data_IF_419256795565
#
_entry.id   IF_419256795565
#
_cell.length_a   1.000
_cell.length_b   1.000
_cell.length_c   1.000
_cell.angle_alpha   90.00
_cell.angle_beta   90.00
_cell.angle_gamma   90.00
#
_symmetry.space_group_name_H-M   'P 1'
#
loop_
_entity.id
_entity.type
_entity.pdbx_description
1 polymer ?
#
# COMPACT_ATOMS: atom_id res chain seq x y z
N UNK A 1 -23.82 -9.97 -14.96
CA UNK A 1 -22.53 -10.89 -16.37
C UNK A 1 -21.65 -10.26 -16.63
N UNK A 2 -20.28 -10.83 -16.66
CA UNK A 2 -19.26 -9.89 -17.24
C UNK A 2 -19.26 -9.90 -18.99
N UNK A 3 -18.51 -9.03 -19.87
CA UNK A 3 -18.42 -9.09 -21.16
C UNK A 3 -18.01 -10.18 -21.63
N UNK A 4 -16.58 -11.04 -20.57
CA UNK A 4 -16.11 -12.05 -21.06
C UNK A 4 -17.58 -13.24 -20.78
N UNK A 5 -17.99 -13.34 -20.11
CA UNK A 5 -19.32 -14.28 -19.78
C UNK A 5 -19.92 -13.80 -20.71
N UNK A 6 -20.54 -12.86 -21.31
CA UNK A 6 -21.31 -12.30 -23.14
C UNK A 6 -20.59 -13.12 -23.86
N UNK A 7 -19.81 -13.67 -23.92
CA UNK A 7 -19.27 -14.02 -25.42
C UNK A 7 -20.04 -14.82 -26.22
N UNK A 8 -20.31 -14.18 -27.79
CA UNK A 8 -20.98 -15.35 -27.75
C UNK A 8 -22.76 -15.23 -28.10
N UNK A 9 -23.12 -14.68 -26.93
CA UNK A 9 -24.49 -14.27 -26.62
C UNK A 9 -24.83 -13.18 -27.71
N UNK A 10 -26.28 -12.84 -27.69
CA UNK A 10 -26.89 -11.46 -27.89
C UNK A 10 -28.10 -11.45 -27.67
N UNK A 11 -28.74 -9.83 -27.86
CA UNK A 11 -29.89 -9.77 -27.05
C UNK A 11 -30.35 -8.12 -27.95
N UNK A 12 -31.73 -8.15 -27.50
CA UNK A 12 -32.38 -7.32 -28.48
C UNK A 12 -31.66 -5.59 -27.67
N UNK A 13 -31.64 -5.49 -26.52
CA UNK A 13 -31.40 -4.82 -25.92
C UNK A 13 -30.01 -4.96 -24.70
N UNK A 14 -29.09 -4.26 -24.82
CA UNK A 14 -28.34 -4.25 -23.65
C UNK A 14 -27.89 -3.11 -23.00
N UNK A 15 -27.86 -3.82 -21.54
CA UNK A 15 -27.34 -2.36 -20.95
C UNK A 15 -26.24 -2.55 -20.35
N UNK A 16 -24.85 -1.05 -20.70
CA UNK A 16 -23.08 -1.61 -20.38
C UNK A 16 -23.50 -0.23 -18.96
N UNK A 17 -23.56 -1.33 -18.10
CA UNK A 17 -23.23 -0.47 -16.42
C UNK A 17 -22.49 0.16 -16.12
N UNK A 18 -21.84 1.12 -15.57
CA UNK A 18 -21.08 2.06 -15.37
C UNK A 18 -19.61 1.81 -16.23
N UNK A 19 -19.86 2.28 -17.37
CA UNK A 19 -18.95 2.91 -18.20
C UNK A 19 -17.80 4.28 -17.74
N UNK A 20 -17.88 4.90 -16.18
CA UNK A 20 -17.40 5.58 -15.68
C UNK A 20 -15.82 5.42 -15.20
N UNK A 21 -15.84 4.35 -14.83
CA UNK A 21 -14.65 3.77 -14.71
C UNK A 21 -13.90 3.31 -16.00
N UNK A 22 -12.96 4.15 -16.53
CA UNK A 22 -11.37 3.27 -16.89
C UNK A 22 -10.86 3.01 -16.42
N UNK A 23 -9.80 1.95 -17.11
CA UNK A 23 -9.00 1.12 -16.63
C UNK A 23 -8.27 2.12 -15.42
N UNK A 24 -8.22 3.47 -15.12
CA UNK A 24 -7.70 4.21 -13.92
C UNK A 24 -8.39 3.27 -12.47
N UNK A 25 -7.56 2.36 -12.10
CA UNK A 25 -7.26 1.38 -11.36
C UNK A 25 -6.19 2.15 -10.74
N UNK A 26 -6.69 2.65 -9.43
CA UNK A 26 -5.59 3.76 -8.73
C UNK A 26 -4.70 2.70 -8.04
N UNK A 27 -4.87 0.72 -7.92
CA UNK A 27 -3.84 0.46 -7.58
C UNK A 27 -2.81 -0.13 -8.62
N UNK A 28 -3.05 0.26 -9.84
CA UNK A 28 -1.70 -0.21 -10.49
C UNK A 28 -0.67 0.89 -10.64
N UNK A 29 -1.17 1.84 -10.73
CA UNK A 29 0.64 2.99 -10.62
C UNK A 29 1.80 2.36 -9.47
N UNK A 30 1.76 1.40 -8.53
CA UNK A 30 2.39 0.62 -7.66
C UNK A 30 2.68 -0.66 -8.36
N UNK A 31 2.68 -1.22 -9.25
CA UNK A 31 3.21 -2.30 -9.94
C UNK A 31 4.38 -2.03 -10.35
N UNK A 32 5.70 -2.51 -8.92
CA UNK A 32 6.85 -2.10 -9.15
C UNK A 32 7.96 -3.00 -9.92
N UNK A 33 7.02 -4.36 -10.11
CA UNK A 33 7.58 -5.02 -11.51
C UNK A 33 6.57 -5.74 -12.57
N UNK A 34 7.29 -5.13 -14.01
CA UNK A 34 6.50 -5.75 -14.64
C UNK A 34 7.21 -6.77 -16.02
N UNK A 35 6.44 -7.55 -16.31
CA UNK A 35 6.93 -8.42 -17.43
C UNK A 35 6.36 -8.49 -18.29
N UNK A 36 6.93 -8.82 -19.68
CA UNK A 36 6.18 -8.09 -21.04
C UNK A 36 7.29 -9.57 -21.54
N UNK A 37 5.82 -10.66 -22.19
CA UNK A 37 6.33 -11.43 -23.34
C UNK A 37 7.70 -11.16 -23.95
N UNK A 38 8.65 -12.16 -24.56
CA UNK A 38 9.54 -11.73 -25.62
C UNK A 38 10.75 -10.72 -25.30
N UNK A 39 10.21 -9.62 -24.73
CA UNK A 39 11.05 -8.71 -23.86
C UNK A 39 11.63 -9.13 -22.70
N UNK A 40 11.04 -9.37 -21.44
CA UNK A 40 11.74 -9.86 -20.13
C UNK A 40 11.24 -9.01 -19.11
N UNK A 41 11.85 -8.70 -17.89
CA UNK A 41 11.47 -8.09 -16.82
C UNK A 41 11.84 -6.65 -16.63
N UNK A 42 10.87 -5.70 -16.51
CA UNK A 42 11.76 -4.31 -15.98
C UNK A 42 11.05 -4.38 -14.27
N UNK A 43 11.53 -3.24 -13.82
CA UNK A 43 11.16 -3.43 -12.50
C UNK A 43 11.64 -1.77 -12.29
N UNK A 44 10.73 -1.03 -11.23
CA UNK A 44 11.53 -0.03 -10.63
C UNK A 44 12.80 -0.12 -9.83
N UNK A 45 13.35 1.42 -9.47
CA UNK A 45 14.80 1.01 -8.81
C UNK A 45 14.54 2.45 -7.93
N UNK A 46 15.48 2.50 -6.78
CA UNK A 46 15.46 3.45 -5.73
C UNK A 46 16.35 4.31 -6.11
N UNK A 47 15.91 5.63 -6.39
CA UNK A 47 16.80 6.56 -6.61
C UNK A 47 17.97 6.70 -5.22
N UNK A 48 18.82 7.45 -5.18
CA UNK A 48 19.68 7.74 -3.99
C UNK A 48 18.77 8.32 -3.12
N UNK A 49 17.79 9.10 -3.05
CA UNK A 49 16.90 9.85 -1.74
C UNK A 49 16.06 8.64 -1.62
N UNK A 50 15.70 7.02 -2.05
CA UNK A 50 14.81 5.98 -1.44
C UNK A 50 13.83 6.34 -2.12
N UNK A 51 13.61 7.11 -3.36
CA UNK A 51 12.24 6.60 -3.97
C UNK A 51 12.18 6.21 -4.86
N UNK A 52 11.07 5.67 -5.37
CA UNK A 52 10.80 4.50 -5.94
C UNK A 52 10.74 5.45 -8.00
N UNK A 53 11.64 5.38 -8.56
CA UNK A 53 12.37 6.16 -9.96
C UNK A 53 11.46 4.83 -11.00
N UNK A 54 11.23 5.10 -12.25
CA UNK A 54 11.04 4.60 -13.65
C UNK A 54 12.23 4.54 -14.12
N UNK A 55 13.09 3.61 -14.17
CA UNK A 55 13.98 3.64 -14.91
C UNK A 55 13.84 3.38 -16.69
N UNK A 56 14.36 4.36 -17.80
CA UNK A 56 13.87 3.73 -19.17
C UNK A 56 13.25 2.55 -19.73
N UNK A 57 13.97 1.62 -19.31
CA UNK A 57 13.76 0.36 -19.48
C UNK A 57 12.00 -0.08 -19.13
N UNK A 58 11.47 0.36 -17.87
CA UNK A 58 10.59 0.05 -16.84
C UNK A 58 9.63 0.49 -18.03
N UNK A 59 9.82 2.20 -18.26
CA UNK A 59 8.73 3.36 -18.97
C UNK A 59 8.31 2.65 -19.87
N UNK A 60 9.62 2.01 -21.72
CA UNK A 60 9.55 1.29 -21.97
C UNK A 60 8.64 0.37 -22.46
N UNK A 61 8.90 -1.07 -21.16
CA UNK A 61 7.93 -1.89 -21.32
C UNK A 61 6.20 -1.52 -20.34
N UNK A 62 6.28 -0.84 -20.00
CA UNK A 62 4.49 -0.10 -18.96
C UNK A 62 4.48 0.69 -20.69
N UNK A 63 4.67 1.62 -21.10
CA UNK A 63 4.23 1.81 -22.36
C UNK A 63 3.70 0.71 -22.96
N UNK A 64 4.43 -0.38 -23.40
CA UNK A 64 4.10 -1.20 -24.11
C UNK A 64 2.78 -2.30 -24.26
N UNK A 65 2.80 -2.49 -22.30
CA UNK A 65 1.69 -3.19 -21.63
C UNK A 65 0.38 -2.39 -21.65
N UNK A 66 0.57 -0.83 -21.14
CA UNK A 66 -0.83 0.03 -21.24
C UNK A 66 -1.01 0.17 -22.67
N UNK A 67 -0.11 -0.40 -23.94
CA UNK A 67 -0.73 -0.33 -24.92
C UNK A 67 -1.48 -1.01 -25.34
N UNK A 68 -0.85 -2.55 -24.96
CA UNK A 68 -1.87 -4.08 -24.83
C UNK A 68 -2.92 -3.93 -24.37
N UNK A 69 -3.46 -3.47 -23.53
CA UNK A 69 -4.09 -3.50 -22.43
C UNK A 69 -5.08 -2.52 -23.15
N UNK A 70 -5.03 -0.88 -23.81
CA UNK A 70 -5.44 -0.20 -24.19
C UNK A 70 -6.35 -0.88 -25.33
N UNK A 71 -5.85 -1.65 -26.27
CA UNK A 71 -6.12 -2.07 -27.48
C UNK A 71 -6.81 -3.53 -26.89
N UNK A 72 -6.93 -4.44 -25.96
CA UNK A 72 -7.94 -5.42 -25.03
C UNK A 72 -8.76 -4.66 -24.65
N UNK A 73 -8.57 -3.76 -24.22
CA UNK A 73 -9.90 -2.89 -23.41
C UNK A 73 -11.11 -1.82 -24.37
N UNK A 74 -10.12 -1.57 -25.68
CA UNK A 74 -11.35 -1.25 -26.70
C UNK A 74 -12.17 -2.82 -27.50
N UNK A 75 -11.29 -3.81 -27.64
CA UNK A 75 -11.87 -5.29 -27.62
C UNK A 75 -12.95 -5.81 -26.96
N UNK A 76 -12.83 -5.44 -25.53
CA UNK A 76 -14.06 -5.51 -24.63
C UNK A 76 -15.00 -4.63 -24.79
N UNK A 77 -15.08 -3.35 -25.56
CA UNK A 77 -16.11 -2.38 -25.05
C UNK A 77 -16.67 -3.22 -26.67
N UNK A 78 -15.84 -3.19 -27.84
CA UNK A 78 -16.41 -3.62 -29.18
C UNK A 78 -17.32 -4.87 -28.90
N UNK A 79 -16.80 -6.21 -28.27
CA UNK A 79 -17.46 -7.19 -28.06
C UNK A 79 -18.55 -6.75 -26.97
N UNK A 80 -18.44 -5.90 -26.20
CA UNK A 80 -19.71 -5.47 -25.20
C UNK A 80 -21.16 -4.55 -26.09
N UNK A 81 -20.37 -3.58 -27.00
CA UNK A 81 -21.28 -2.72 -27.86
C UNK A 81 -22.25 -3.42 -28.89
N UNK A 82 -21.49 -5.30 -29.08
CA UNK A 82 -22.34 -5.61 -30.37
C UNK A 82 -23.08 -6.64 -29.83
N UNK A 83 -23.04 -7.35 -28.60
CA UNK A 83 -24.71 -7.67 -27.83
C UNK A 83 -25.52 -6.94 -28.34
N UNK A 84 -25.86 -5.73 -28.34
CA UNK A 84 -26.88 -5.22 -28.90
C UNK A 84 -27.34 -5.58 -30.18
N UNK A 85 -28.63 -5.86 -30.36
CA UNK A 85 -29.43 -6.22 -31.84
C UNK A 85 -30.02 -5.18 -32.01
N UNK A 86 -30.78 -4.65 -30.89
CA UNK A 86 -31.42 -3.13 -31.25
C UNK A 86 -30.96 -1.70 -30.73
N UNK A 87 -30.85 -2.48 -29.59
CA UNK A 87 -30.59 -1.04 -28.32
C UNK A 87 -29.67 -1.14 -27.35
N UNK A 88 -28.49 -0.33 -27.51
CA UNK A 88 -27.47 -0.19 -26.60
C UNK A 88 -27.66 1.30 -25.47
N UNK A 89 -27.90 0.56 -24.11
CA UNK A 89 -27.60 1.52 -22.76
C UNK A 89 -26.69 1.87 -22.36
N UNK A 90 -26.11 2.54 -22.38
CA UNK A 90 -24.76 3.09 -21.69
C UNK A 90 -24.71 4.10 -20.39
N UNK A 91 -24.79 3.88 -19.10
CA UNK A 91 -24.31 4.54 -18.11
C UNK A 91 -23.34 4.40 -17.19
N UNK A 92 -23.02 5.81 -17.29
CA UNK A 92 -21.16 5.82 -16.13
C UNK A 92 -21.31 7.80 -16.20
N UNK A 93 -20.08 8.16 -15.80
CA UNK A 93 -19.74 9.50 -15.26
C UNK A 93 -18.27 9.70 -16.49
N UNK A 94 -18.04 11.12 -16.06
CA UNK A 94 -16.40 11.75 -16.80
C UNK A 94 -15.76 12.44 -15.75
N UNK A 95 -14.88 12.71 -15.70
CA UNK A 95 -13.93 12.90 -14.90
C UNK A 95 -13.17 13.71 -15.28
N UNK A 96 -13.08 15.48 -14.55
CA UNK A 96 -12.31 16.28 -15.14
C UNK A 96 -10.40 16.24 -15.28
N UNK A 97 -10.38 15.26 -14.29
CA UNK A 97 -8.64 15.20 -14.18
C UNK A 97 -8.42 13.56 -14.10
N UNK A 98 -8.27 12.91 -15.78
CA UNK A 98 -7.83 11.24 -15.90
C UNK A 98 -6.29 11.33 -16.54
N UNK A 99 -5.71 10.29 -15.97
CA UNK A 99 -4.66 9.83 -16.80
C UNK A 99 -4.38 8.81 -17.95
N UNK A 100 -5.83 8.49 -18.23
CA UNK A 100 -6.86 7.42 -19.33
C UNK A 100 -8.19 7.63 -19.36
N UNK A 101 -8.55 7.69 -20.33
CA UNK A 101 -9.85 7.73 -20.72
C UNK A 101 -11.07 6.95 -20.41
N UNK A 102 -12.08 7.06 -19.98
CA UNK A 102 -13.15 5.90 -19.31
C UNK A 102 -13.75 5.69 -20.37
N UNK A 103 -14.90 4.46 -20.72
CA UNK A 103 -15.18 4.14 -21.84
C UNK A 103 -16.04 4.70 -22.10
N UNK A 104 -17.14 5.75 -21.03
CA UNK A 104 -17.96 6.47 -21.39
C UNK A 104 -16.98 7.64 -22.32
N UNK A 105 -15.82 8.14 -22.23
CA UNK A 105 -15.00 8.88 -22.57
C UNK A 105 -14.64 8.85 -24.41
N UNK A 106 -14.20 7.53 -24.23
CA UNK A 106 -14.06 6.76 -25.20
C UNK A 106 -15.40 6.67 -26.22
N UNK A 107 -16.35 6.41 -25.83
CA UNK A 107 -17.27 6.03 -26.83
C UNK A 107 -17.94 7.61 -27.03
N UNK A 108 -17.73 8.73 -26.25
CA UNK A 108 -18.29 10.16 -26.81
C UNK A 108 -17.64 10.63 -27.73
N UNK A 109 -16.18 10.32 -27.79
CA UNK A 109 -14.85 10.60 -29.10
C UNK A 109 -14.68 9.91 -30.13
N UNK A 110 -15.12 8.45 -30.19
CA UNK A 110 -15.20 7.79 -31.43
C UNK A 110 -16.45 8.12 -31.46
N UNK A 111 -17.71 8.83 -31.60
CA UNK A 111 -18.69 9.33 -31.56
C UNK A 111 -18.59 11.05 -32.31
N UNK A 112 -18.29 11.68 -31.71
CA UNK A 112 -17.64 12.58 -31.74
C UNK A 112 -17.14 13.05 -32.75
N UNK A 113 -15.64 12.46 -33.26
CA UNK A 113 -14.73 12.37 -33.77
C UNK A 113 -15.40 11.62 -35.63
N UNK A 114 -16.09 10.66 -35.17
CA UNK A 114 -17.24 10.08 -36.75
C UNK A 114 -17.77 11.71 -36.96
N UNK A 115 -17.93 12.62 -36.26
CA UNK A 115 -18.68 14.09 -37.19
C UNK A 115 -20.61 13.35 -36.51
N UNK A 116 -20.70 12.62 -35.72
CA UNK A 116 -22.32 11.98 -35.36
C UNK A 116 -22.40 13.26 -34.12
N UNK A 117 -23.26 14.20 -34.43
CA UNK A 117 -23.78 15.28 -33.50
C UNK A 117 -24.82 14.40 -32.99
N UNK A 118 -25.24 14.22 -31.46
CA UNK A 118 -25.93 13.76 -31.35
C UNK A 118 -27.31 14.50 -31.33
N UNK A 119 -28.80 13.56 -31.41
CA UNK A 119 -29.92 14.51 -31.71
C UNK A 119 -30.40 15.29 -30.90
N UNK A 120 -29.70 16.45 -31.19
CA UNK A 120 -30.26 17.88 -30.20
C UNK A 120 -30.22 17.74 -29.21
N UNK A 121 -30.48 18.50 -27.97
CA UNK A 121 -30.57 19.06 -26.78
C UNK A 121 -30.17 17.62 -25.87
N UNK A 122 -29.21 17.62 -25.36
CA UNK A 122 -29.26 16.44 -23.97
C UNK A 122 -30.73 16.49 -23.36
N UNK A 123 -31.25 15.14 -23.26
CA UNK A 123 -32.36 15.20 -22.19
C UNK A 123 -32.20 15.17 -21.09
N UNK A 124 -32.68 15.16 -20.36
CA UNK A 124 -32.24 15.17 -18.72
C UNK A 124 -33.81 14.47 -18.25
N UNK A 125 -33.13 12.84 -17.73
CA UNK A 125 -33.97 11.94 -17.37
C UNK A 125 -33.97 12.21 -15.83
N UNK A 126 -35.40 12.85 -15.27
CA UNK A 126 -35.49 12.72 -14.03
C UNK A 126 -35.92 11.34 -12.87
N UNK A 127 -34.88 11.00 -12.34
CA UNK A 127 -34.73 9.92 -11.49
C UNK A 127 -34.90 9.84 -9.94
N UNK A 128 -35.80 9.39 -9.03
CA UNK A 128 -36.51 9.67 -7.60
C UNK A 128 -35.87 11.51 -7.57
N UNK A 129 -35.94 12.28 -8.27
CA UNK A 129 -36.06 13.78 -8.12
C UNK A 129 -34.78 14.26 -8.84
N UNK A 130 -33.70 13.30 -8.90
CA UNK A 130 -32.21 13.67 -9.33
C UNK A 130 -32.28 13.66 -10.99
N UNK A 131 -31.88 14.66 -11.68
CA UNK A 131 -31.54 14.84 -13.22
C UNK A 131 -30.73 14.31 -13.88
N UNK A 132 -30.70 13.61 -14.68
CA UNK A 132 -29.65 12.86 -15.61
C UNK A 132 -29.11 13.04 -16.97
N UNK A 133 -28.51 13.67 -17.43
CA UNK A 133 -27.72 14.01 -18.56
C UNK A 133 -28.22 12.67 -19.54
N UNK A 134 -28.57 12.93 -20.63
CA UNK A 134 -29.07 11.74 -21.75
C UNK A 134 -28.82 11.99 -23.28
N UNK A 135 -27.95 11.68 -23.79
CA UNK A 135 -27.57 12.11 -24.90
C UNK A 135 -28.05 10.77 -25.54
N UNK A 136 -28.18 10.56 -26.84
CA UNK A 136 -29.37 9.78 -27.75
C UNK A 136 -28.48 10.42 -29.42
N UNK A 137 -28.20 9.08 -30.04
CA UNK A 137 -28.17 9.25 -31.14
C UNK A 137 -28.72 7.77 -32.17
N UNK A 138 -29.41 8.38 -33.25
CA UNK A 138 -30.38 7.81 -34.00
C UNK A 138 -30.26 6.80 -34.43
N UNK A 139 -30.65 5.73 -35.12
CA UNK A 139 -29.95 4.51 -36.54
C UNK A 139 -29.90 5.53 -37.95
N UNK A 140 -30.44 6.72 -37.77
CA UNK A 140 -29.82 7.90 -38.71
C UNK A 140 -28.48 8.64 -39.23
N UNK A 141 -28.23 8.56 -37.76
CA UNK A 141 -27.04 9.09 -37.24
C UNK A 141 -25.90 8.06 -37.32
N UNK A 142 -26.29 7.00 -36.75
CA UNK A 142 -25.27 5.50 -36.92
C UNK A 142 -25.27 4.92 -38.43
N UNK A 143 -26.26 4.97 -38.96
CA UNK A 143 -25.90 4.77 -40.65
C UNK A 143 -24.94 6.13 -40.87
N UNK A 144 -24.81 7.16 -41.22
CA UNK A 144 -24.44 8.03 -41.78
C UNK A 144 -22.67 7.76 -41.52
N UNK A 145 -22.68 7.16 -40.23
CA UNK A 145 -21.12 6.50 -40.20
C UNK A 145 -20.97 5.41 -40.39
N UNK A 146 -21.16 4.85 -40.72
CA UNK A 146 -21.01 3.52 -41.50
C UNK A 146 -20.98 3.48 -42.92
N UNK A 147 -21.45 4.86 -43.38
CA UNK A 147 -21.14 5.48 -44.62
C UNK A 147 -20.29 5.70 -45.18
N UNK A 148 -18.92 5.50 -44.10
CA UNK A 148 -18.14 6.55 -44.32
C UNK A 148 -16.34 5.67 -44.31
N UNK A 149 -16.27 5.71 -45.40
CA UNK A 149 -14.37 4.73 -46.29
C UNK A 149 -13.74 4.68 -44.93
N UNK A 150 -13.26 3.66 -44.39
CA UNK A 150 -12.23 3.20 -43.79
C UNK A 150 -11.07 3.69 -44.40
N UNK A 151 -10.39 4.57 -44.08
CA UNK A 151 -8.78 4.78 -44.21
C UNK A 151 -7.70 3.92 -43.38
N UNK A 152 -6.88 2.51 -44.58
CA UNK A 152 -5.89 1.67 -44.19
C UNK A 152 -5.13 1.97 -43.18
N UNK A 153 -4.54 0.86 -41.85
CA UNK A 153 -4.96 -0.04 -42.21
C UNK A 153 -4.20 -0.87 -40.55
N UNK A 154 -4.63 -1.72 -39.80
CA UNK A 154 -3.60 -2.40 -39.11
C UNK A 154 -3.23 -3.36 -39.43
N UNK A 155 -1.91 -3.50 -38.87
CA UNK A 155 -0.95 -4.67 -39.04
C UNK A 155 -1.71 -6.27 -38.88
N UNK A 156 -1.22 -7.00 -39.52
CA UNK A 156 -1.56 -8.67 -39.96
C UNK A 156 -1.51 -9.27 -38.36
N UNK A 157 -2.53 -9.76 -37.85
CA UNK A 157 -2.77 -11.05 -36.52
C UNK A 157 -1.30 -11.85 -36.75
N UNK A 158 -1.35 -12.59 -35.89
CA UNK A 158 -0.38 -13.84 -35.90
C UNK A 158 -1.12 -14.98 -36.11
N UNK A 159 -2.72 -14.99 -35.96
CA UNK A 159 -3.18 -15.91 -36.61
C UNK A 159 -3.60 -15.87 -38.58
N UNK A 160 -3.53 -14.76 -38.29
CA UNK A 160 -3.69 -14.49 -40.25
C UNK A 160 -2.11 -14.72 -40.94
N UNK A 161 -0.96 -14.64 -40.10
CA UNK A 161 0.11 -14.42 -40.32
C UNK A 161 0.53 -16.39 -40.65
N UNK A 162 0.07 -16.87 -39.60
CA UNK A 162 0.28 -18.53 -39.37
C UNK A 162 -1.18 -19.54 -39.71
N UNK A 163 -2.10 -18.86 -40.68
CA UNK A 163 -3.36 -19.60 -40.84
C UNK A 163 -3.29 -20.73 -41.74
N UNK A 164 -2.36 -20.99 -42.88
CA UNK A 164 -2.15 -22.33 -43.50
C UNK A 164 -1.27 -23.33 -42.53
N UNK A 165 -0.62 -22.71 -41.77
CA UNK A 165 -0.05 -24.02 -40.85
C UNK A 165 -0.55 -24.57 -39.99
N UNK A 166 -1.22 -23.53 -39.31
CA UNK A 166 -2.92 -23.98 -38.12
C UNK A 166 -3.86 -25.00 -38.91
N UNK A 167 -4.17 -24.55 -40.52
CA UNK A 167 -4.78 -25.60 -41.02
C UNK A 167 -4.51 -26.84 -41.27
N UNK A 168 -2.85 -26.84 -41.85
CA UNK A 168 -2.24 -27.89 -41.91
C UNK A 168 -2.07 -28.74 -40.64
N UNK A 169 -2.50 -28.63 -39.54
CA UNK A 169 -2.31 -29.62 -38.63
C UNK A 169 -0.49 -29.36 -38.02
N UNK A 170 -0.26 -28.21 -38.47
CA UNK A 170 1.66 -28.09 -38.16
C UNK A 170 1.82 -28.03 -36.38
N UNK A 171 2.68 -27.79 -35.29
CA UNK A 171 2.92 -27.88 -34.09
C UNK A 171 3.33 -26.41 -34.20
N UNK A 172 2.88 -25.92 -33.87
CA UNK A 172 3.56 -23.91 -33.84
C UNK A 172 4.57 -24.35 -32.73
N UNK A 173 5.57 -23.75 -32.80
CA UNK A 173 6.42 -23.54 -31.94
C UNK A 173 6.08 -23.02 -30.60
N UNK A 174 5.47 -23.43 -29.38
CA UNK A 174 5.10 -22.95 -28.48
C UNK A 174 6.71 -23.02 -27.65
N UNK A 175 7.12 -21.58 -27.42
CA UNK A 175 8.46 -21.80 -26.38
C UNK A 175 8.21 -22.61 -25.05
N UNK A 176 8.90 -23.15 -25.14
CA UNK A 176 9.08 -24.11 -23.45
C UNK A 176 9.55 -22.95 -22.39
N UNK A 177 8.40 -22.85 -21.75
CA UNK A 177 7.93 -22.48 -20.43
C UNK A 177 9.37 -23.21 -19.47
N UNK A 178 9.79 -22.80 -18.17
CA UNK A 178 10.59 -23.20 -17.47
C UNK A 178 10.23 -24.82 -16.90
N UNK A 179 10.51 -25.75 -17.46
CA UNK A 179 10.01 -26.95 -16.94
C UNK A 179 9.56 -27.78 -15.60
N UNK A 180 10.31 -27.06 -14.58
CA UNK A 180 10.15 -27.17 -13.04
C UNK A 180 9.81 -25.84 -12.27
N UNK A 181 8.92 -26.11 -11.23
CA UNK A 181 8.40 -25.15 -10.36
C UNK A 181 8.77 -24.90 -9.45
N UNK A 182 10.00 -25.73 -8.71
CA UNK A 182 11.12 -25.80 -8.46
C UNK A 182 12.11 -24.61 -9.05
N UNK A 183 12.39 -24.68 -10.13
CA UNK A 183 13.57 -23.67 -10.11
C UNK A 183 12.99 -22.08 -10.45
N UNK A 184 11.86 -22.32 -10.77
CA UNK A 184 11.06 -20.93 -10.68
C UNK A 184 10.91 -20.33 -9.35
N UNK A 185 10.87 -20.85 -8.29
CA UNK A 185 10.69 -21.11 -7.02
C UNK A 185 12.44 -20.31 -6.72
N UNK A 186 13.21 -20.91 -7.02
CA UNK A 186 14.89 -21.32 -6.87
C UNK A 186 15.12 -19.47 -7.42
N UNK A 187 14.50 -19.11 -8.32
CA UNK A 187 14.79 -17.75 -8.20
C UNK A 187 14.16 -16.33 -8.11
N UNK A 188 13.48 -16.95 -7.01
CA UNK A 188 12.31 -16.22 -5.47
C UNK A 188 13.44 -16.48 -4.03
N UNK A 189 14.63 -17.69 -4.95
CA UNK A 189 15.43 -17.72 -3.65
C UNK A 189 16.03 -16.00 -3.09
N UNK A 190 16.69 -15.42 -2.34
CA UNK A 190 17.06 -14.24 -1.55
C UNK A 190 18.25 -13.81 -2.22
N UNK A 191 17.88 -12.95 -2.72
CA UNK A 191 19.51 -12.32 -4.14
C UNK A 191 20.54 -12.18 -2.58
N UNK A 192 21.08 -11.97 -3.16
CA UNK A 192 22.12 -12.11 -2.14
C UNK A 192 22.37 -10.32 -2.61
N UNK A 193 22.80 -9.27 -1.67
CA UNK A 193 23.04 -7.85 -1.95
C UNK A 193 23.73 -7.69 -3.22
N UNK A 194 23.78 -6.58 -4.12
CA UNK A 194 24.71 -6.88 -5.19
C UNK A 194 25.65 -5.70 -4.75
N UNK A 195 25.66 -5.25 -3.88
CA UNK A 195 26.84 -4.47 -3.50
C UNK A 195 27.02 -4.74 -1.82
N UNK A 196 28.25 -5.24 -1.27
CA UNK A 196 29.06 -5.73 0.10
C UNK A 196 29.95 -4.75 0.78
N UNK A 197 30.41 -3.93 -0.28
CA UNK A 197 31.45 -2.77 -0.69
C UNK A 197 30.98 -1.09 0.35
N UNK A 198 29.46 -1.29 0.56
CA UNK A 198 29.05 0.15 0.88
C UNK A 198 28.04 -0.19 2.74
N UNK A 199 28.60 0.59 3.42
CA UNK A 199 27.60 0.13 4.93
C UNK A 199 25.96 -0.08 4.14
N UNK A 200 25.53 -1.47 4.85
CA UNK A 200 23.99 -1.53 5.20
C UNK A 200 23.13 -0.19 5.54
N UNK A 201 22.64 0.05 5.00
CA UNK A 201 21.27 0.89 5.48
C UNK A 201 19.86 0.59 5.96
N UNK A 202 19.57 1.11 7.27
CA UNK A 202 18.14 0.28 7.82
C UNK A 202 17.88 0.81 8.81
N UNK A 203 16.73 1.47 8.84
CA UNK A 203 15.49 1.67 9.53
C UNK A 203 15.47 1.19 10.88
N UNK A 204 15.41 1.61 12.18
CA UNK A 204 15.22 1.12 13.41
C UNK A 204 13.94 0.10 13.51
N UNK A 205 12.81 0.41 12.80
CA UNK A 205 11.62 -0.17 12.61
C UNK A 205 11.91 -1.88 12.00
N UNK A 206 13.11 -1.35 10.61
CA UNK A 206 13.25 -2.47 9.82
C UNK A 206 14.24 -3.70 10.46
N UNK A 207 15.36 -3.42 11.56
CA UNK A 207 16.17 -3.94 11.90
C UNK A 207 15.32 -4.82 12.64
N UNK A 208 14.55 -4.05 13.79
CA UNK A 208 13.96 -4.44 14.78
C UNK A 208 12.59 -6.20 14.06
N UNK A 209 12.10 -5.80 12.84
CA UNK A 209 11.41 -6.62 11.71
C UNK A 209 12.27 -7.79 11.32
N UNK A 210 13.54 -7.46 10.97
CA UNK A 210 14.54 -8.42 10.82
C UNK A 210 14.91 -9.32 11.93
N UNK A 211 15.51 -8.52 13.66
CA UNK A 211 15.34 -9.39 14.07
C UNK A 211 14.62 -10.22 15.05
N UNK A 212 12.95 -9.94 14.88
CA UNK A 212 11.81 -10.78 15.18
C UNK A 212 11.70 -12.04 14.11
N UNK A 213 12.14 -11.92 12.87
CA UNK A 213 11.73 -12.62 11.59
C UNK A 213 12.56 -11.88 10.42
N UNK A 214 13.84 -12.71 10.06
CA UNK A 214 14.14 -12.51 8.86
C UNK A 214 13.20 -12.70 7.41
N UNK A 215 12.61 -14.17 7.42
CA UNK A 215 11.70 -14.17 6.87
C UNK A 215 10.22 -12.97 6.75
N UNK A 216 9.93 -12.54 7.76
CA UNK A 216 8.75 -11.51 8.01
C UNK A 216 9.19 -10.51 6.98
N UNK A 217 10.83 -9.85 7.03
CA UNK A 217 11.32 -9.08 6.85
C UNK A 217 11.61 -9.10 5.52
N UNK A 218 11.65 -10.07 4.87
CA UNK A 218 12.22 -10.07 3.48
C UNK A 218 11.02 -10.11 2.93
N UNK A 219 9.79 -10.51 3.34
CA UNK A 219 8.55 -10.54 2.51
C UNK A 219 7.81 -9.16 2.45
N UNK A 220 8.24 -8.24 3.80
CA UNK A 220 7.69 -6.93 3.77
C UNK A 220 8.35 -5.62 3.82
N UNK A 221 9.84 -5.73 3.53
CA UNK A 221 10.10 -5.30 2.91
C UNK A 221 11.31 -5.64 1.55
N UNK A 222 11.47 -6.71 1.69
CA UNK A 222 12.09 -7.23 0.19
C UNK A 222 11.54 -7.18 -0.87
N UNK A 223 9.81 -7.92 -1.10
CA UNK A 223 9.28 -8.26 -1.51
C UNK A 223 7.81 -7.19 -1.67
N UNK A 224 7.88 -6.30 -0.70
CA UNK A 224 6.78 -5.59 -0.50
C UNK A 224 5.40 -5.70 -0.39
N UNK A 225 5.73 -6.91 0.86
CA UNK A 225 3.67 -7.43 0.29
C UNK A 225 2.99 -6.84 1.36
N UNK A 226 3.16 -6.02 2.20
CA UNK A 226 1.68 -5.21 2.89
C UNK A 226 1.43 -4.39 2.65
N UNK A 227 1.81 -3.82 1.29
CA UNK A 227 1.24 -2.87 0.81
C UNK A 227 0.42 -3.57 -0.51
N UNK A 228 0.04 -4.76 -0.41
CA UNK A 228 -0.66 -5.82 -1.48
C UNK A 228 -2.03 -5.84 -0.32
N UNK A 229 -2.04 -6.46 0.55
CA UNK A 229 -3.20 -6.88 1.51
C UNK A 229 -3.53 -5.93 2.33
N UNK A 230 -3.55 -4.20 1.92
CA UNK A 230 -4.42 -2.83 2.22
C UNK A 230 -5.45 -2.59 1.17
N UNK A 231 -5.81 -3.60 0.22
CA UNK A 231 -7.05 -4.09 -0.60
C UNK A 231 -7.56 -5.02 -0.81
N UNK A 232 -7.31 -5.94 0.27
CA UNK A 232 -7.61 -7.15 0.07
C UNK A 232 -8.24 -8.18 1.39
N UNK A 233 -8.67 -7.78 2.17
CA UNK A 233 -9.17 -8.35 3.20
C UNK A 233 -11.12 -7.88 3.03
N UNK A 234 -11.91 -9.12 2.51
CA UNK A 234 -13.48 -9.21 2.53
C UNK A 234 -13.44 -9.10 4.04
N UNK A 235 -14.73 -8.71 4.92
CA UNK A 235 -14.94 -8.55 6.33
C UNK A 235 -15.20 -10.06 6.39
N UNK A 236 -14.67 -10.88 7.57
CA UNK A 236 -14.94 -12.24 7.95
C UNK A 236 -16.07 -12.02 8.62
N UNK A 237 -16.91 -12.67 7.48
CA UNK A 237 -18.27 -13.52 8.06
C UNK A 237 -17.95 -14.13 9.73
N UNK A 238 -18.45 -13.82 10.74
CA UNK A 238 -18.02 -15.03 11.28
C UNK A 238 -19.31 -15.76 11.61
N UNK A 239 -19.44 -16.70 11.40
CA UNK A 239 -20.37 -18.09 11.85
C UNK A 239 -20.56 -17.87 13.75
N UNK A 240 -21.85 -18.22 13.67
CA UNK A 240 -23.09 -17.68 15.25
C UNK A 240 -22.07 -18.82 16.19
N UNK A 241 -22.28 -17.83 17.68
CA UNK A 241 -22.69 -18.78 18.75
C UNK A 241 -21.81 -17.38 19.69
N UNK A 242 -22.81 -16.83 20.57
CA UNK A 242 -21.68 -16.67 22.06
C UNK A 242 -22.26 -15.07 22.29
N UNK A 243 -22.66 -14.29 22.76
CA UNK A 243 -23.17 -13.38 24.05
C UNK A 243 -22.05 -12.75 24.42
N UNK A 244 -22.07 -11.51 24.72
CA UNK A 244 -21.74 -10.15 25.23
C UNK A 244 -20.12 -9.91 25.59
N UNK A 245 -19.76 -8.95 24.86
CA UNK A 245 -19.75 -7.59 25.81
C UNK A 245 -18.45 -6.49 24.66
N UNK A 246 -19.40 -5.74 24.33
CA UNK A 246 -18.58 -3.89 23.56
C UNK A 246 -17.14 -3.93 23.21
N UNK A 247 -17.57 -4.63 21.54
CA UNK A 247 -16.38 -4.47 20.85
C UNK A 247 -16.72 -2.78 20.30
N UNK A 248 -16.45 -1.95 20.66
CA UNK A 248 -16.20 -0.79 20.13
C UNK A 248 -15.38 -0.97 18.88
N UNK A 249 -16.16 -0.62 17.33
CA UNK A 249 -15.46 -0.96 16.08
C UNK A 249 -14.18 -0.22 15.90
N UNK A 250 -13.11 -0.25 16.49
CA UNK A 250 -11.60 0.39 16.35
C UNK A 250 -11.58 0.19 14.89
N UNK A 251 -11.76 1.46 13.65
CA UNK A 251 -10.62 1.52 12.90
C UNK A 251 -9.14 1.02 12.96
N UNK A 252 -8.65 0.12 11.77
CA UNK A 252 -7.72 -0.77 11.99
C UNK A 252 -6.26 0.44 12.48
N UNK A 253 -5.84 -0.33 13.86
CA UNK A 253 -5.35 0.14 15.08
C UNK A 253 -3.63 1.07 13.90
N UNK A 254 -3.30 0.63 13.16
CA UNK A 254 -2.21 1.30 12.16
C UNK A 254 -2.70 2.59 11.90
N UNK A 255 -3.88 2.98 11.03
CA UNK A 255 -4.44 4.30 11.21
C UNK A 255 -4.78 5.13 12.23
N UNK A 256 -5.07 4.95 12.78
CA UNK A 256 -5.67 6.07 14.21
C UNK A 256 -3.88 5.94 14.77
N UNK A 257 -3.27 5.06 15.06
CA UNK A 257 -1.92 5.24 15.90
C UNK A 257 -0.91 6.25 14.73
N UNK A 258 -0.93 6.38 13.41
CA UNK A 258 -0.04 7.14 12.47
C UNK A 258 -0.75 8.35 12.58
N UNK A 259 -2.06 8.50 12.83
CA UNK A 259 -2.88 9.99 12.67
C UNK A 259 -2.84 10.38 14.37
N UNK A 260 -2.32 9.63 15.12
CA UNK A 260 -2.38 10.37 16.49
C UNK A 260 -0.82 10.80 16.87
N UNK A 261 0.20 10.19 15.96
CA UNK A 261 1.36 10.64 16.27
C UNK A 261 1.68 11.73 15.28
N UNK A 262 0.77 12.22 14.04
CA UNK A 262 0.73 13.36 13.39
C UNK A 262 0.26 14.22 14.00
N UNK A 263 -0.28 14.43 15.16
CA UNK A 263 -1.06 15.33 15.79
C UNK A 263 -0.29 15.26 17.27
N UNK A 264 0.34 14.62 17.76
CA UNK A 264 1.48 14.96 18.78
C UNK A 264 2.55 15.56 18.23
N UNK A 265 2.91 15.75 16.98
CA UNK A 265 3.88 16.34 16.05
C UNK A 265 4.07 18.03 16.12
N UNK A 266 2.63 18.24 15.93
CA UNK A 266 1.80 19.25 15.58
C UNK A 266 1.45 20.09 17.32
N UNK A 267 1.18 19.28 17.90
CA UNK A 267 0.21 19.70 19.49
C UNK A 267 1.56 20.88 19.85
N UNK A 268 1.33 21.94 20.38
CA UNK A 268 1.85 22.96 21.36
C UNK A 268 1.53 22.52 22.92
N UNK A 269 2.82 21.86 23.35
CA UNK A 269 3.08 21.69 24.50
C UNK A 269 2.89 22.68 25.67
N UNK A 270 3.15 24.10 25.21
CA UNK A 270 2.78 24.98 26.39
C UNK A 270 1.33 25.46 26.55
N UNK A 271 0.75 25.04 25.39
CA UNK A 271 -0.83 25.05 25.49
C UNK A 271 -1.79 23.56 26.01
N UNK A 272 -2.86 24.14 26.24
CA UNK A 272 -4.01 23.08 26.54
C UNK A 272 -4.00 22.09 25.37
N UNK A 273 -3.38 20.53 25.19
CA UNK A 273 -3.49 19.82 24.21
C UNK A 273 -5.06 19.70 23.52
N UNK A 274 -5.95 19.34 24.55
CA UNK A 274 -7.11 18.66 23.76
C UNK A 274 -7.90 20.38 23.05
N UNK A 275 -7.57 21.61 23.56
CA UNK A 275 -7.93 22.84 22.90
C UNK A 275 -7.19 22.79 21.82
N UNK A 276 -6.03 22.27 21.21
CA UNK A 276 -5.69 22.47 19.91
C UNK A 276 -6.29 21.41 19.20
N UNK A 277 -7.00 20.28 19.58
CA UNK A 277 -7.01 18.88 18.76
C UNK A 277 -8.06 19.34 17.48
N UNK A 278 -9.25 20.20 17.23
CA UNK A 278 -10.01 20.16 16.33
C UNK A 278 -9.16 20.55 15.02
N UNK A 279 -8.28 21.63 15.14
CA UNK A 279 -7.86 22.66 14.26
C UNK A 279 -6.55 21.68 14.26
N UNK A 280 -6.11 21.23 14.31
CA UNK A 280 -5.22 20.22 13.86
C UNK A 280 -5.44 18.76 13.06
N UNK A 281 -6.86 18.73 13.73
CA UNK A 281 -7.64 17.33 12.80
C UNK A 281 -8.13 18.04 11.31
N UNK A 282 -8.58 19.32 11.38
CA UNK A 282 -8.97 19.96 10.56
C UNK A 282 -7.95 19.94 9.36
N UNK A 283 -6.52 20.08 9.87
CA UNK A 283 -5.46 20.90 9.07
C UNK A 283 -4.88 19.16 8.97
N UNK A 284 -4.43 18.06 9.24
CA UNK A 284 -4.34 16.50 8.72
C UNK A 284 -4.62 16.00 7.83
N UNK A 285 -6.41 16.09 8.65
CA UNK A 285 -7.64 15.70 7.45
C UNK A 285 -7.32 16.41 6.19
N UNK A 286 -7.09 17.74 5.72
CA UNK A 286 -7.24 17.98 4.78
C UNK A 286 -5.47 17.15 3.77
N UNK A 287 -4.87 17.20 4.72
CA UNK A 287 -3.23 16.56 3.97
C UNK A 287 -3.49 15.22 3.81
N UNK A 288 -4.41 14.90 4.64
CA UNK A 288 -4.25 13.16 4.29
C UNK A 288 -5.65 13.04 3.28
N UNK A 289 -6.39 13.71 2.71
CA UNK A 289 -7.30 13.98 1.48
C UNK A 289 -8.10 12.68 2.28
N UNK A 290 -8.30 13.03 3.68
CA UNK A 290 -9.51 12.04 4.27
C UNK A 290 -10.18 12.61 5.68
N UNK A 291 -11.42 12.10 5.64
CA UNK A 291 -11.91 13.13 6.59
C UNK A 291 -11.84 12.09 7.75
N UNK A 292 -11.57 13.06 8.72
CA UNK A 292 -12.21 12.49 10.41
C UNK A 292 -13.23 12.10 10.78
N UNK A 293 -13.19 10.66 11.22
CA UNK A 293 -14.51 10.33 12.01
C UNK A 293 -14.73 10.99 13.43
N UNK A 294 -15.89 11.42 13.90
CA UNK A 294 -16.29 11.80 15.28
C UNK A 294 -15.43 10.79 16.06
N UNK A 295 -15.78 9.75 15.99
CA UNK A 295 -15.12 8.21 16.83
C UNK A 295 -13.66 8.31 16.78
N UNK A 296 -12.81 8.48 15.92
CA UNK A 296 -11.30 9.04 15.93
C UNK A 296 -11.29 10.16 16.75
N UNK A 297 -12.00 10.96 16.20
CA UNK A 297 -11.98 12.63 17.40
C UNK A 297 -12.02 12.42 18.77
N UNK A 298 -13.02 12.19 19.03
CA UNK A 298 -13.29 11.56 20.72
C UNK A 298 -12.24 10.80 21.19
N UNK A 299 -11.70 9.26 20.61
CA UNK A 299 -10.59 8.84 20.84
C UNK A 299 -9.41 8.98 21.29
N UNK A 300 -9.28 10.09 20.23
CA UNK A 300 -7.85 11.17 19.90
C UNK A 300 -8.10 11.69 21.56
N UNK A 301 -8.89 12.65 21.09
CA UNK A 301 -9.56 13.84 22.75
C UNK A 301 -8.87 12.83 24.26
N UNK A 302 -9.83 11.48 24.08
CA UNK A 302 -9.32 10.52 25.21
C UNK A 302 -7.78 10.24 25.78
N UNK A 303 -6.97 10.52 24.66
CA UNK A 303 -5.72 9.53 24.45
C UNK A 303 -4.96 11.34 25.03
N UNK A 304 -5.09 12.17 24.00
CA UNK A 304 -4.72 13.73 24.90
C UNK A 304 -4.84 13.72 26.30
N UNK A 305 -6.07 13.97 26.75
CA UNK A 305 -6.59 14.29 27.95
C UNK A 305 -5.54 12.92 28.94
N UNK A 306 -5.61 12.25 28.80
CA UNK A 306 -4.67 10.66 29.51
C UNK A 306 -3.03 11.65 29.44
N UNK A 307 -3.01 11.39 28.45
CA UNK A 307 -1.67 12.22 28.88
C UNK A 307 -1.01 13.11 28.98
N UNK A 308 -1.85 14.04 29.30
CA UNK A 308 -1.54 15.78 29.79
C UNK A 308 -1.67 15.39 31.29
N UNK A 309 -2.19 14.21 32.24
CA UNK A 309 -2.60 14.16 33.14
C UNK A 309 -1.54 13.31 34.10
N UNK A 310 -0.28 12.97 33.05
CA UNK A 310 0.73 11.80 33.58
C UNK A 310 1.72 12.58 33.47
N UNK A 311 2.42 12.25 34.92
CA UNK A 311 3.76 13.12 35.28
C UNK A 311 4.85 12.72 34.25
N UNK A 312 5.07 12.07 33.38
CA UNK A 312 5.61 11.47 32.12
C UNK A 312 5.41 13.17 31.16
N UNK A 313 4.26 13.24 30.91
CA UNK A 313 3.90 14.77 30.69
C UNK A 313 4.54 16.02 30.63
N UNK A 314 4.54 15.86 32.21
CA UNK A 314 4.94 17.40 33.01
C UNK A 314 6.35 17.27 33.21
N UNK A 315 7.06 16.29 33.25
CA UNK A 315 8.39 15.98 33.04
C UNK A 315 8.96 16.84 31.26
N UNK A 316 8.29 16.45 30.40
CA UNK A 316 8.62 17.32 28.98
C UNK A 316 8.13 18.49 28.81
N UNK A 317 7.05 19.07 29.87
CA UNK A 317 6.60 20.78 29.33
C UNK A 317 7.60 21.31 30.42
N UNK A 318 8.73 20.89 31.52
CA UNK A 318 9.71 21.44 32.41
C UNK A 318 10.73 21.37 31.73
N UNK A 319 11.17 20.32 30.75
CA UNK A 319 12.25 20.38 30.46
C UNK A 319 12.94 21.46 29.62
N UNK A 320 14.39 21.65 29.97
CA UNK A 320 15.29 22.57 29.55
C UNK A 320 15.52 22.84 28.21
N UNK A 321 15.11 21.38 27.53
CA UNK A 321 15.42 21.62 26.02
C UNK A 321 14.85 20.75 25.56
N UNK A 322 13.44 20.54 24.09
CA UNK A 322 12.98 19.44 24.39
C UNK A 322 13.16 19.83 22.60
N UNK A 323 13.48 18.67 21.49
CA UNK A 323 13.71 18.14 20.53
C UNK A 323 12.11 17.28 20.13
N UNK A 324 11.24 17.17 18.89
CA UNK A 324 10.36 16.64 18.62
C UNK A 324 10.42 16.06 17.26
N UNK A 325 10.35 15.02 16.94
CA UNK A 325 10.73 14.03 15.59
C UNK A 325 12.11 13.86 15.14
N UNK A 326 13.02 14.01 16.47
CA UNK A 326 14.58 14.20 16.31
C UNK A 326 15.12 13.21 15.72
N UNK A 327 15.53 13.25 14.64
CA UNK A 327 15.84 12.13 13.36
C UNK A 327 17.49 12.01 13.87
N UNK A 328 17.90 11.17 13.47
CA UNK A 328 19.46 10.25 13.65
C UNK A 328 20.09 9.97 12.36
N UNK A 329 21.45 9.80 12.20
CA UNK A 329 21.83 8.83 11.30
C UNK A 329 23.13 8.54 12.32
N UNK A 330 22.82 7.46 12.48
CA UNK A 330 24.04 6.52 13.41
C UNK A 330 25.36 5.23 12.66
N UNK A 331 26.40 4.82 12.89
CA UNK A 331 27.01 3.99 12.25
C UNK A 331 27.32 3.23 13.60
N UNK A 332 26.98 2.01 13.47
CA UNK A 332 27.43 0.65 13.81
C UNK A 332 28.08 -0.21 13.13
N UNK A 333 29.54 -0.47 13.30
CA UNK A 333 30.45 -1.00 12.68
C UNK A 333 30.20 -0.79 11.24
N UNK A 334 29.65 -1.79 10.30
CA UNK A 334 28.93 -1.92 8.97
C UNK A 334 27.67 -1.40 8.61
N UNK A 335 26.91 -1.55 9.64
CA UNK A 335 25.21 -0.90 9.85
C UNK A 335 25.55 0.79 9.78
N UNK A 336 24.67 1.28 8.67
CA UNK A 336 24.18 2.49 8.88
C UNK A 336 22.97 2.81 9.46
N UNK A 337 22.38 2.98 10.91
CA UNK A 337 20.98 2.91 10.90
C UNK A 337 20.26 4.41 11.08
N UNK A 338 19.23 4.24 11.20
CA UNK A 338 18.31 6.19 11.58
C UNK A 338 17.50 5.62 11.76
N UNK A 339 16.80 6.31 12.92
CA UNK A 339 15.56 6.74 13.34
C UNK A 339 14.86 7.86 13.47
N UNK A 340 13.71 7.99 14.00
CA UNK A 340 12.95 9.10 14.42
C UNK A 340 12.58 9.14 15.62
N UNK A 341 12.38 9.95 16.65
CA UNK A 341 12.58 9.98 18.25
C UNK A 341 10.95 11.26 18.29
N UNK A 342 10.13 10.65 18.74
CA UNK A 342 9.34 11.66 19.35
C UNK A 342 9.19 12.65 19.88
N UNK A 343 10.05 12.32 21.00
CA UNK A 343 10.79 13.14 22.19
C UNK A 343 11.74 12.94 22.45
N UNK A 344 12.96 13.65 22.49
CA UNK A 344 14.34 13.92 23.13
C UNK A 344 14.29 15.42 23.67
N UNK A 345 14.09 14.78 24.66
CA UNK A 345 14.29 15.93 26.22
C UNK A 345 15.86 15.78 27.28
N UNK A 346 15.62 17.29 27.71
CA UNK A 346 16.79 17.32 28.97
C UNK A 346 16.57 17.92 29.86
N UNK A 347 16.55 17.06 31.19
CA UNK A 347 16.04 17.84 32.13
C UNK A 347 17.33 17.84 33.26
N UNK A 348 17.35 17.85 34.47
CA UNK A 348 18.47 17.70 35.51
C UNK A 348 18.87 16.62 35.75
N UNK A 349 18.32 15.54 35.12
CA UNK A 349 19.03 14.22 35.54
C UNK A 349 19.48 14.00 34.06
N UNK A 350 19.50 14.80 33.43
CA UNK A 350 20.62 14.74 32.18
C UNK A 350 19.42 14.31 30.77
N UNK A 351 19.73 13.80 29.57
CA UNK A 351 18.82 13.58 28.35
C UNK A 351 18.00 12.58 28.72
N UNK A 352 16.85 12.49 28.02
CA UNK A 352 16.19 11.59 28.04
C UNK A 352 15.07 11.18 26.60
N UNK A 353 14.84 10.38 26.60
CA UNK A 353 13.82 10.29 25.21
C UNK A 353 12.53 9.52 25.58
N UNK A 354 11.68 10.24 25.00
CA UNK A 354 10.15 9.28 25.09
C UNK A 354 9.84 9.15 23.53
N UNK A 355 9.08 8.32 23.59
CA UNK A 355 8.16 7.13 22.37
C UNK A 355 6.97 7.18 23.19
N UNK A 356 5.83 7.21 21.43
CA UNK A 356 4.70 7.27 21.89
C UNK A 356 4.03 6.02 21.39
N UNK A 357 3.34 5.25 22.31
CA UNK A 357 2.35 3.84 20.99
C UNK A 357 1.12 4.18 21.59
N UNK A 358 0.45 2.80 20.92
CA UNK A 358 -0.84 2.65 21.42
C UNK A 358 -1.00 1.16 21.17
N UNK A 359 -1.64 0.25 22.00
CA UNK A 359 -2.40 -0.77 21.67
C UNK A 359 -1.26 -1.90 23.06
N UNK A 360 -1.19 -2.37 22.97
CA UNK A 360 -0.69 -3.44 24.44
C UNK A 360 1.03 -3.60 24.61
N UNK A 361 1.38 -3.77 25.57
CA UNK A 361 3.11 -3.85 25.93
C UNK A 361 3.34 -4.65 25.36
N UNK A 362 4.83 -4.08 25.02
CA UNK A 362 5.77 -4.89 23.65
C UNK A 362 7.03 -4.84 23.98
N UNK A 363 7.88 -6.23 24.15
CA UNK A 363 9.69 -5.90 24.80
C UNK A 363 10.08 -5.21 23.19
N UNK A 364 9.56 -5.41 22.31
CA UNK A 364 10.15 -4.82 21.09
C UNK A 364 10.29 -2.84 21.24
N UNK A 365 9.77 -2.85 22.05
CA UNK A 365 9.52 -1.18 21.95
C UNK A 365 10.60 -0.47 23.31
N UNK A 366 10.52 -1.40 23.84
CA UNK A 366 12.20 -1.51 24.73
C UNK A 366 12.93 -1.36 23.90
N UNK A 367 13.48 -1.94 22.69
CA UNK A 367 14.69 -2.72 21.95
C UNK A 367 14.41 -1.31 21.05
N UNK A 368 13.65 -0.65 20.65
CA UNK A 368 13.27 0.31 19.76
C UNK A 368 13.78 1.35 20.37
N UNK A 369 13.70 2.40 21.61
CA UNK A 369 14.09 3.25 22.46
C UNK A 369 15.34 3.25 22.87
N UNK A 370 15.65 1.43 22.91
CA UNK A 370 17.29 1.54 22.99
C UNK A 370 18.39 1.63 21.75
N UNK A 371 17.86 1.14 20.90
CA UNK A 371 18.16 1.85 19.27
C UNK A 371 18.23 3.63 19.34
N UNK A 372 17.41 4.09 19.42
CA UNK A 372 17.61 5.63 19.40
C UNK A 372 18.66 5.60 20.90
N UNK A 373 18.45 5.75 21.85
CA UNK A 373 19.65 5.75 22.76
C UNK A 373 21.11 5.91 22.08
N UNK A 374 21.10 4.56 21.64
CA UNK A 374 22.35 4.36 21.12
C UNK A 374 22.79 5.31 20.00
N UNK A 375 22.03 5.87 18.95
CA UNK A 375 22.02 6.40 18.00
C UNK A 375 21.86 7.70 18.13
N UNK A 376 21.63 8.44 19.11
CA UNK A 376 21.62 9.72 19.54
C UNK A 376 23.29 9.78 20.05
N UNK A 377 23.58 8.57 21.37
CA UNK A 377 24.82 8.93 21.72
C UNK A 377 25.99 9.02 20.71
N UNK A 378 25.88 7.83 19.50
CA UNK A 378 26.79 7.91 18.74
C UNK A 378 26.73 8.99 17.38
N UNK A 379 25.67 10.19 17.48
CA UNK A 379 25.17 10.75 16.38
C UNK A 379 25.44 12.05 16.53
N UNK A 380 25.42 12.06 18.20
CA UNK A 380 25.33 13.55 18.92
C UNK A 380 26.00 13.76 19.71
N UNK A 381 26.91 13.04 20.25
CA UNK A 381 28.00 12.39 21.27
C UNK A 381 27.37 12.78 22.55
N UNK A 382 25.87 12.73 22.78
CA UNK A 382 25.04 13.09 23.60
C UNK A 382 24.65 12.15 24.60
N UNK A 383 25.01 11.48 26.06
CA UNK A 383 24.38 10.13 26.80
C UNK A 383 22.86 10.39 27.20
N UNK A 384 22.29 9.59 26.83
CA UNK A 384 20.72 9.51 27.28
C UNK A 384 20.60 8.46 28.57
N UNK A 385 20.64 9.48 29.76
CA UNK A 385 20.42 8.85 31.12
C UNK A 385 19.03 7.99 31.12
N UNK A 386 17.71 8.04 30.54
CA UNK A 386 16.44 7.40 31.08
C UNK A 386 16.08 7.22 29.33
N UNK A 387 14.93 6.61 29.38
CA UNK A 387 13.62 5.92 28.01
C UNK A 387 12.83 5.46 28.72
N UNK A 388 11.98 6.48 27.83
CA UNK A 388 10.44 6.29 28.54
C UNK A 388 9.46 5.63 27.29
N UNK A 389 8.45 4.99 27.42
CA UNK A 389 7.26 4.40 26.37
C UNK A 389 5.98 4.65 27.16
N UNK A 390 5.35 5.74 26.30
CA UNK A 390 3.80 6.10 26.54
C UNK A 390 2.69 5.18 25.84
N UNK A 391 2.16 4.02 26.85
CA UNK A 391 0.67 3.94 26.05
C UNK A 391 -0.24 4.59 26.05
N UNK A 392 -0.91 5.17 25.10
CA UNK A 392 -1.60 6.26 24.85
C UNK A 392 -3.32 5.67 25.27
N UNK A 393 -3.75 4.49 25.10
CA UNK A 393 -4.98 4.15 24.86
C UNK A 393 -5.03 3.29 26.32
N UNK A 394 -4.01 2.82 27.16
CA UNK A 394 -4.18 2.61 28.32
C UNK A 394 -4.75 3.41 29.34
N UNK A 395 -6.11 2.74 30.25
CA UNK A 395 -6.33 3.41 31.26
C UNK A 395 -5.82 3.95 32.60
N UNK A 396 -5.14 3.20 32.94
CA UNK A 396 -4.45 2.42 34.05
C UNK A 396 -3.35 3.15 33.76
N UNK A 397 -2.76 4.56 34.69
CA UNK A 397 -1.63 5.58 34.30
C UNK A 397 -0.41 4.19 34.71
N UNK A 398 -0.41 3.41 35.77
CA UNK A 398 0.59 2.84 36.16
C UNK A 398 1.10 1.49 35.51
N UNK A 399 0.37 1.42 34.43
CA UNK A 399 0.40 0.75 33.24
C UNK A 399 0.59 0.93 32.27
N UNK A 400 0.37 2.45 32.00
CA UNK A 400 0.47 3.80 30.58
C UNK A 400 1.75 3.79 30.21
N UNK A 401 2.74 4.11 31.71
CA UNK A 401 4.42 4.46 31.37
C UNK A 401 5.09 3.71 32.03
N UNK A 402 6.31 3.27 30.99
CA UNK A 402 7.73 2.15 30.92
C UNK A 402 8.59 3.58 30.69
N UNK A 403 9.42 3.54 31.91
CA UNK A 403 10.41 4.08 32.07
C UNK A 403 11.56 2.81 32.40
N UNK A 404 12.53 3.03 32.27
CA UNK A 404 14.24 2.50 32.24
C UNK A 404 15.62 3.33 32.17
N UNK A 405 15.98 3.29 33.35
CA UNK A 405 17.72 4.16 32.46
C UNK A 405 18.20 2.95 31.67
N UNK A 406 19.14 3.54 31.38
CA UNK A 406 19.85 3.16 30.25
C UNK A 406 21.40 2.94 30.69
N UNK A 407 21.76 1.37 29.91
CA UNK A 407 23.05 0.93 30.89
C UNK A 407 23.71 0.58 29.79
N UNK A 408 24.92 -0.03 29.78
CA UNK A 408 25.91 -0.20 29.14
C UNK A 408 25.56 -1.74 28.70
N UNK A 409 24.70 -2.78 28.98
CA UNK A 409 24.35 -3.30 28.91
C UNK A 409 23.20 -2.94 27.75
N UNK A 410 22.28 -2.96 28.09
CA UNK A 410 21.26 -2.62 27.12
C UNK A 410 21.72 -1.55 25.69
N UNK A 411 23.09 -1.10 25.49
CA UNK A 411 23.70 -0.51 24.68
C UNK A 411 24.19 -1.68 24.65
N UNK A 412 24.66 -2.16 25.08
CA UNK A 412 25.54 -3.59 24.14
C UNK A 412 24.67 -4.71 23.19
N UNK A 413 23.46 -4.85 24.25
CA UNK A 413 22.59 -5.53 23.46
C UNK A 413 22.13 -5.11 21.94
N UNK A 414 22.06 -3.43 21.80
CA UNK A 414 21.91 -3.25 20.81
C UNK A 414 22.52 -3.08 19.44
N UNK A 415 23.95 -2.78 20.52
CA UNK A 415 25.07 -3.06 19.48
C UNK A 415 25.42 -4.56 18.26
N UNK A 416 25.09 -5.45 19.55
CA UNK A 416 24.66 -6.94 18.84
C UNK A 416 23.60 -7.21 18.01
N UNK A 417 22.76 -6.44 18.41
CA UNK A 417 21.35 -6.50 17.46
C UNK A 417 21.82 -5.90 16.37
N UNK A 418 21.89 -5.35 16.08
CA UNK A 418 22.56 -4.36 14.58
C UNK A 418 23.74 -5.10 13.74
N UNK A 419 24.71 -5.73 14.43
CA UNK A 419 25.56 -6.76 13.95
C UNK A 419 25.05 -8.02 13.73
N UNK A 420 24.28 -8.43 14.05
CA UNK A 420 23.46 -9.53 13.71
C UNK A 420 22.30 -9.40 12.27
N UNK A 421 21.62 -8.48 12.52
CA UNK A 421 20.94 -7.88 11.40
C UNK A 421 21.78 -7.27 10.07
N UNK A 422 22.64 -6.90 10.60
CA UNK A 422 23.95 -6.45 8.73
C UNK A 422 24.49 -7.96 8.44
N UNK A 423 25.10 -8.47 9.04
CA UNK A 423 25.68 -9.52 8.96
C UNK A 423 24.67 -10.80 8.03
N UNK A 424 23.40 -10.85 9.06
CA UNK A 424 22.33 -11.83 8.12
C UNK A 424 22.05 -11.60 6.89
N UNK A 425 21.76 -9.77 6.53
CA UNK A 425 20.97 -9.33 5.62
C UNK A 425 22.21 -9.56 4.98
N UNK A 426 23.41 -8.87 5.13
CA UNK A 426 24.49 -9.20 3.58
C UNK A 426 24.44 -10.82 3.34
N UNK A 427 24.17 -11.90 4.37
CA UNK A 427 24.63 -13.27 3.94
C UNK A 427 23.48 -13.77 2.97
N UNK A 428 22.42 -13.35 2.75
CA UNK A 428 20.91 -13.44 2.28
C UNK A 428 20.34 -14.45 3.13
N UNK A 429 20.29 -14.73 4.48
CA UNK A 429 19.89 -15.05 5.85
C UNK A 429 18.32 -14.54 5.54
N UNK A 430 17.59 -15.20 5.33
CA UNK A 430 16.41 -14.77 5.66
C UNK A 430 15.19 -16.00 5.71
N UNK A 431 15.87 -17.04 7.05
CA UNK A 431 15.09 -18.02 7.50
C UNK A 431 13.96 -17.78 8.33
N UNK A 432 12.90 -18.29 8.06
CA UNK A 432 11.99 -18.25 9.41
C UNK A 432 12.41 -18.66 10.83
N UNK A 433 12.03 -17.54 11.37
CA UNK A 433 12.39 -17.87 12.81
C UNK A 433 10.90 -17.97 13.84
N UNK A 434 10.32 -19.29 13.88
CA UNK A 434 9.04 -19.52 14.49
C UNK A 434 9.28 -19.01 15.88
N UNK A 435 8.04 -18.49 16.18
CA UNK A 435 7.56 -17.77 17.35
C UNK A 435 6.00 -17.26 17.92
N UNK A 436 6.22 -16.50 18.67
CA UNK A 436 4.53 -16.22 19.05
C UNK A 436 3.74 -15.01 18.18
N UNK A 437 5.16 -14.61 17.43
CA UNK A 437 4.54 -13.07 16.36
C UNK A 437 4.03 -14.43 15.18
N UNK A 438 4.23 -15.45 14.80
CA UNK A 438 3.49 -15.91 13.98
C UNK A 438 1.91 -15.78 13.94
N UNK A 439 1.65 -16.15 15.46
CA UNK A 439 -0.17 -16.03 15.63
C UNK A 439 -0.46 -14.91 14.30
N UNK A 440 0.21 -13.83 14.38
CA UNK A 440 -0.46 -12.61 14.11
C UNK A 440 0.56 -12.55 12.81
N UNK A 441 1.06 -12.58 12.04
CA UNK A 441 1.95 -12.57 11.06
C UNK A 441 1.26 -12.48 9.70
N UNK A 442 1.17 -11.33 8.62
CA UNK A 442 0.35 -11.17 7.85
C UNK A 442 0.97 -11.89 6.62
N UNK A 443 1.80 -12.87 6.92
CA UNK A 443 2.21 -13.54 5.88
C UNK A 443 2.32 -15.32 5.58
N UNK A 444 1.50 -15.59 7.09
CA UNK A 444 1.45 -16.81 7.18
C UNK A 444 1.01 -17.99 6.27
N UNK A 445 0.24 -17.54 5.49
CA UNK A 445 -0.51 -18.50 4.51
C UNK A 445 0.71 -18.66 3.37
N UNK A 446 2.07 -17.55 3.32
CA UNK A 446 2.89 -17.34 2.33
C UNK A 446 4.15 -18.15 2.94
N UNK A 447 4.43 -18.50 4.08
CA UNK A 447 5.54 -19.08 4.82
C UNK A 447 5.66 -20.13 5.09
N UNK A 448 6.72 -20.71 4.82
CA UNK A 448 6.49 -22.40 4.82
C UNK A 448 6.67 -22.87 6.44
N UNK A 449 6.98 -21.91 7.22
CA UNK A 449 6.72 -22.40 8.83
C UNK A 449 5.38 -21.72 9.15
N UNK A 450 4.61 -20.93 8.31
CA UNK A 450 3.27 -20.65 8.57
C UNK A 450 1.89 -21.72 8.75
N UNK A 451 2.76 -22.30 6.63
CA UNK A 451 1.44 -22.98 6.71
C UNK A 451 1.43 -24.13 7.64
N UNK A 452 0.59 -24.41 8.58
CA UNK A 452 0.19 -25.72 9.35
C UNK A 452 0.32 -26.76 7.94
N UNK A 453 0.62 -27.60 7.79
CA UNK A 453 0.65 -29.06 6.67
C UNK A 453 -1.05 -29.32 7.03
N UNK A 454 -2.40 -28.67 6.31
CA UNK A 454 -3.14 -29.88 6.48
C UNK A 454 -3.18 -30.60 5.98
N UNK A 455 -3.01 -32.20 6.76
CA UNK A 455 -3.02 -33.07 5.99
C UNK A 455 -3.91 -33.46 5.22
N UNK A 456 -4.26 -34.01 4.35
CA UNK A 456 -4.67 -34.49 3.42
C UNK A 456 -5.54 -35.80 4.26
N UNK A 457 -7.04 -35.43 4.15
CA UNK A 457 -7.93 -36.66 4.78
C UNK A 457 -7.89 -37.68 3.35
N UNK A 458 -7.50 -38.26 2.56
CA UNK A 458 -8.22 -39.14 1.52
C UNK A 458 -9.75 -40.11 2.16
N UNK A 459 -10.64 -39.46 1.46
CA UNK A 459 -12.51 -40.24 1.49
C UNK A 459 -12.11 -41.10 0.37
#
# INVERSE_FOLDING_TARGET
MTIHAAKGLEAPVVFLADCGWGKANAHRQHERVIYQPGVGIACQVPSPEDEMCNPAGYLAIRSTLDAEEAREAERLLYVAMTRAREHLICSGFTKKNVMQPTYLELLTAMLDGAGVTADGDVSALAVDGVEYPVRRWTEEAMNALAAQPAEDAPAATLWEACQEEIRAGLALPIPAGPADFESVIARFAPLRPARRDLPLRIGVNRALCYDACPRQYWFRYLLHREQATRGALPPVVGGEDGAHDDERERTDGTEFGTLLHAVLQRVDFDAALTGQLSTLLTEIGKEHARPITPAEEHDMRACLARLSSLDIYRRVTRASERHREQRFLAREGDVLYTGIIDVLARDEGGWWILDYKTGRYSPRHLRQVGLYALGIQAAMGIEVADVAIVYLDEEDPTRAVHQRRVTDDMLASQRLLLRGVGGGIRQGGFAPLPGRHCEFCPFQMECPAGQRVVMAVEV
#
